data_IF_405864604121
#
_entry.id   IF_405864604121
#
_cell.length_a   1.000
_cell.length_b   1.000
_cell.length_c   1.000
_cell.angle_alpha   90.00
_cell.angle_beta   90.00
_cell.angle_gamma   90.00
#
_symmetry.space_group_name_H-M   'P 1'
#
loop_
_entity.id
_entity.type
_entity.pdbx_description
1 polymer ?
#
# COMPACT_ATOMS: atom_id res chain seq x y z
N UNK A 1 39.13 -50.33 -13.67
CA UNK A 1 38.26 -49.61 -12.49
C UNK A 1 39.91 -49.58 -11.96
N UNK A 2 41.10 -49.92 -12.30
CA UNK A 2 42.68 -49.01 -11.67
C UNK A 2 43.13 -48.03 -12.06
N UNK A 3 42.92 -47.86 -13.37
CA UNK A 3 43.55 -46.81 -13.73
C UNK A 3 43.00 -45.32 -13.92
N UNK A 4 41.17 -45.50 -12.96
CA UNK A 4 40.57 -44.31 -12.67
C UNK A 4 41.08 -43.68 -11.10
N UNK A 5 41.33 -44.24 -10.48
CA UNK A 5 41.85 -44.65 -8.86
C UNK A 5 43.33 -43.81 -8.71
N UNK A 6 44.38 -44.05 -9.64
CA UNK A 6 45.51 -43.81 -10.14
C UNK A 6 45.38 -42.56 -10.75
N UNK A 7 44.44 -42.54 -11.54
CA UNK A 7 44.51 -41.01 -11.99
C UNK A 7 43.52 -39.40 -10.73
N UNK A 8 43.01 -40.20 -10.19
CA UNK A 8 42.18 -39.72 -8.80
C UNK A 8 43.76 -39.19 -7.94
N UNK A 9 44.26 -40.40 -7.13
CA UNK A 9 45.39 -39.83 -6.53
C UNK A 9 46.60 -39.14 -7.06
N UNK A 10 46.75 -39.24 -8.61
CA UNK A 10 47.94 -38.32 -9.15
C UNK A 10 47.25 -37.00 -8.61
N UNK A 11 46.31 -36.50 -9.04
CA UNK A 11 45.40 -35.41 -8.97
C UNK A 11 45.17 -34.88 -7.65
N UNK A 12 45.12 -35.67 -6.64
CA UNK A 12 44.93 -35.05 -5.18
C UNK A 12 46.85 -34.95 -4.67
N UNK A 13 47.57 -35.47 -4.67
CA UNK A 13 48.73 -35.55 -4.50
C UNK A 13 49.56 -34.11 -5.29
N UNK A 14 49.51 -33.59 -6.36
CA UNK A 14 49.00 -32.20 -6.93
C UNK A 14 48.40 -31.19 -6.25
N UNK A 15 47.48 -31.21 -5.95
CA UNK A 15 46.82 -30.60 -4.65
C UNK A 15 47.16 -30.32 -3.30
N UNK A 16 47.79 -31.17 -2.87
CA UNK A 16 48.55 -31.91 -1.36
C UNK A 16 50.37 -30.71 -1.51
N UNK A 17 50.73 -31.04 -2.90
CA UNK A 17 52.02 -30.68 -3.08
C UNK A 17 51.84 -29.10 -3.13
N UNK A 18 50.91 -27.92 -3.50
CA UNK A 18 51.39 -27.17 -3.92
C UNK A 18 49.90 -25.72 -2.86
N UNK A 19 50.47 -26.67 -1.71
CA UNK A 19 49.02 -25.79 -0.59
C UNK A 19 48.70 -24.58 -1.40
N UNK A 20 49.67 -23.40 -1.02
CA UNK A 20 49.22 -22.09 -1.75
C UNK A 20 48.21 -21.72 -2.96
N UNK A 21 48.24 -22.64 -3.98
CA UNK A 21 47.74 -22.54 -5.48
C UNK A 21 46.42 -23.20 -4.95
N UNK A 22 46.66 -24.38 -4.78
CA UNK A 22 45.20 -25.20 -4.13
C UNK A 22 44.43 -24.36 -3.47
N UNK A 23 45.10 -23.69 -2.47
CA UNK A 23 43.94 -22.75 -0.99
C UNK A 23 43.22 -21.37 -1.80
N UNK A 24 44.23 -21.12 -2.95
CA UNK A 24 43.78 -19.80 -4.05
C UNK A 24 42.66 -19.93 -4.97
N UNK A 25 42.89 -21.56 -5.62
CA UNK A 25 41.85 -21.74 -6.29
C UNK A 25 40.47 -22.43 -6.23
N UNK A 26 40.52 -23.23 -4.69
CA UNK A 26 39.39 -23.30 -4.15
C UNK A 26 38.70 -22.57 -3.25
N UNK A 27 39.54 -21.36 -3.00
CA UNK A 27 39.19 -20.17 -2.33
C UNK A 27 38.44 -18.88 -3.51
N UNK A 28 39.04 -18.99 -4.16
CA UNK A 28 38.47 -18.47 -5.39
C UNK A 28 36.94 -18.73 -5.86
N UNK A 29 36.92 -20.33 -6.19
CA UNK A 29 35.86 -20.79 -6.42
C UNK A 29 34.48 -20.84 -5.37
N UNK A 30 34.90 -20.79 -4.33
CA UNK A 30 34.11 -20.69 -3.12
C UNK A 30 33.74 -19.50 -2.77
N UNK A 31 34.03 -18.06 -3.02
CA UNK A 31 33.74 -16.72 -2.98
C UNK A 31 32.64 -16.66 -4.29
N UNK A 32 33.23 -16.78 -5.34
CA UNK A 32 31.90 -17.66 -6.72
C UNK A 32 30.88 -17.88 -6.49
N UNK A 33 31.05 -18.95 -5.92
CA UNK A 33 29.80 -19.54 -5.45
C UNK A 33 28.65 -18.73 -4.37
N UNK A 34 29.82 -18.80 -3.28
CA UNK A 34 29.30 -17.91 -2.21
C UNK A 34 28.56 -16.30 -2.33
N UNK A 35 29.20 -15.87 -3.78
CA UNK A 35 28.43 -14.31 -4.30
C UNK A 35 27.22 -15.00 -5.29
N UNK A 36 27.18 -15.75 -5.67
CA UNK A 36 25.79 -16.64 -6.57
C UNK A 36 24.76 -16.77 -5.71
N UNK A 37 24.79 -17.40 -4.36
CA UNK A 37 23.92 -18.02 -3.32
C UNK A 37 23.68 -16.31 -2.87
N UNK A 38 24.37 -15.99 -2.74
CA UNK A 38 24.09 -14.34 -1.93
C UNK A 38 23.28 -13.21 -3.22
N UNK A 39 23.27 -13.26 -3.80
CA UNK A 39 22.65 -12.79 -4.82
C UNK A 39 21.36 -13.08 -4.95
N UNK A 40 20.88 -14.49 -5.10
CA UNK A 40 19.75 -15.55 -5.57
C UNK A 40 18.71 -15.26 -4.27
N UNK A 41 19.52 -15.63 -2.58
CA UNK A 41 18.59 -15.36 -1.99
C UNK A 41 18.35 -14.07 -1.68
N UNK A 42 19.32 -12.60 -1.84
CA UNK A 42 18.74 -11.70 -1.70
C UNK A 42 17.45 -11.18 -2.44
N UNK A 43 17.43 -11.80 -3.38
CA UNK A 43 16.57 -11.73 -4.82
C UNK A 43 15.25 -12.38 -4.50
N UNK A 44 15.16 -13.29 -3.98
CA UNK A 44 14.00 -14.17 -2.86
C UNK A 44 14.06 -13.60 -2.13
N UNK A 45 14.66 -13.38 -1.22
CA UNK A 45 13.99 -11.88 0.10
C UNK A 45 13.34 -10.90 -0.45
N UNK A 46 13.82 -10.35 -1.37
CA UNK A 46 12.88 -9.04 -2.17
C UNK A 46 11.62 -9.78 -2.41
N UNK A 47 11.63 -10.80 -3.28
CA UNK A 47 10.30 -11.14 -4.03
C UNK A 47 9.65 -11.42 -2.34
N UNK A 48 9.85 -12.24 -1.91
CA UNK A 48 9.06 -12.60 -0.35
C UNK A 48 8.67 -11.07 -0.25
N UNK A 49 9.21 -10.65 0.47
CA UNK A 49 8.53 -9.01 1.32
C UNK A 49 7.51 -8.44 0.06
N UNK A 50 8.25 -8.51 -0.96
CA UNK A 50 6.96 -8.33 -1.90
C UNK A 50 5.70 -8.62 -2.40
N UNK A 51 5.54 -10.00 -1.87
CA UNK A 51 4.35 -10.99 -2.31
C UNK A 51 3.55 -10.86 -0.74
N UNK A 52 4.70 -10.71 0.13
CA UNK A 52 3.95 -10.29 1.42
C UNK A 52 3.07 -8.96 1.30
N UNK A 53 3.37 -7.90 0.89
CA UNK A 53 3.15 -7.05 1.02
C UNK A 53 2.08 -6.88 0.03
N UNK A 54 1.69 -7.34 -1.25
CA UNK A 54 0.77 -7.64 -2.16
C UNK A 54 0.10 -8.53 -1.58
N UNK A 55 -0.06 -9.82 -0.71
CA UNK A 55 -0.92 -10.17 0.12
C UNK A 55 -1.28 -9.89 1.05
N UNK A 56 -1.02 -9.08 1.53
CA UNK A 56 -1.56 -7.90 2.80
C UNK A 56 -3.06 -7.12 2.29
N UNK A 57 -3.07 -6.84 1.02
CA UNK A 57 -4.34 -6.13 0.67
C UNK A 57 -5.27 -7.24 -0.48
N UNK A 58 -4.93 -8.53 -0.11
CA UNK A 58 -6.25 -9.38 -0.52
C UNK A 58 -5.94 -9.75 -1.98
N UNK A 59 -6.86 -11.27 -1.75
CA UNK A 59 -6.39 -12.07 -3.09
C UNK A 59 -7.11 -11.82 -4.39
N UNK A 60 -7.84 -10.99 -4.49
CA UNK A 60 -9.10 -10.87 -5.45
C UNK A 60 -9.42 -9.10 -5.92
N UNK A 61 -8.47 -8.64 -5.66
CA UNK A 61 -9.24 -7.07 -5.88
C UNK A 61 -8.08 -6.25 -7.17
N UNK A 62 -9.35 -5.56 -7.73
CA UNK A 62 -8.44 -4.77 -9.01
C UNK A 62 -8.91 -3.34 -8.81
N UNK A 63 -7.39 -2.36 -8.95
CA UNK A 63 -7.16 -1.24 -8.73
C UNK A 63 -7.78 -0.52 -10.21
N UNK A 64 -8.69 0.51 -10.50
CA UNK A 64 -9.07 1.19 -11.23
C UNK A 64 -8.33 2.38 -11.40
N UNK A 65 -7.50 3.32 -12.23
CA UNK A 65 -6.93 4.49 -11.69
C UNK A 65 -6.97 5.22 -13.15
N UNK A 66 -6.89 6.33 -13.31
CA UNK A 66 -7.38 7.06 -14.63
C UNK A 66 -5.85 7.00 -14.95
N UNK A 67 -5.95 6.83 -16.55
CA UNK A 67 -4.09 6.78 -17.10
C UNK A 67 -4.28 7.77 -17.91
N UNK A 68 -2.98 9.04 -18.30
CA UNK A 68 -2.56 9.69 -18.54
C UNK A 68 -2.12 9.23 -19.78
N UNK A 69 -3.28 9.65 -20.97
CA UNK A 69 -2.50 9.31 -22.35
C UNK A 69 -1.11 10.00 -23.13
N UNK A 70 -0.01 9.56 -23.10
CA UNK A 70 0.93 9.52 -23.02
C UNK A 70 1.31 9.01 -24.66
N UNK A 71 1.78 9.97 -25.41
CA UNK A 71 2.68 9.78 -27.08
C UNK A 71 3.36 8.36 -26.84
N UNK A 72 3.84 8.44 -25.69
CA UNK A 72 4.94 6.82 -25.75
C UNK A 72 4.16 5.96 -24.80
N UNK A 73 3.91 4.32 -25.23
CA UNK A 73 3.26 3.48 -25.04
C UNK A 73 3.22 2.86 -23.25
N UNK A 74 4.16 3.81 -23.00
CA UNK A 74 4.44 3.79 -21.23
C UNK A 74 3.57 4.54 -20.47
N UNK A 75 2.58 4.21 -20.04
CA UNK A 75 2.00 4.56 -18.97
C UNK A 75 2.38 4.87 -17.85
N UNK A 76 2.83 6.10 -17.13
CA UNK A 76 2.81 6.87 -16.01
C UNK A 76 1.91 6.41 -15.11
N UNK A 77 2.23 5.86 -13.97
CA UNK A 77 0.97 6.14 -12.98
C UNK A 77 0.56 7.26 -12.94
N UNK A 78 -1.03 6.99 -12.15
CA UNK A 78 -1.67 8.28 -11.67
C UNK A 78 -0.77 9.58 -10.50
N UNK A 79 0.02 8.56 -10.00
CA UNK A 79 1.23 9.46 -8.89
C UNK A 79 2.35 10.11 -9.63
N UNK A 80 2.46 9.62 -11.22
CA UNK A 80 3.87 10.34 -11.39
C UNK A 80 2.93 11.46 -12.53
N UNK A 81 1.56 11.74 -12.63
CA UNK A 81 0.82 12.38 -12.95
C UNK A 81 0.45 13.74 -12.06
N UNK A 82 0.26 13.36 -11.00
CA UNK A 82 -0.15 14.72 -9.80
C UNK A 82 0.75 15.00 -9.49
N UNK A 83 2.27 14.38 -9.37
CA UNK A 83 3.66 14.90 -9.63
C UNK A 83 3.94 15.98 -10.43
N UNK A 84 3.72 15.43 -11.69
CA UNK A 84 3.60 16.69 -12.67
C UNK A 84 2.39 17.83 -12.94
N UNK A 85 1.59 17.54 -11.97
CA UNK A 85 0.51 18.83 -11.60
C UNK A 85 -1.10 18.58 -12.65
N UNK A 86 -0.90 17.12 -13.32
CA UNK A 86 -1.87 16.95 -14.03
C UNK A 86 -3.15 16.34 -13.35
N UNK A 87 -4.20 17.00 -13.33
CA UNK A 87 -5.15 16.17 -12.61
C UNK A 87 -6.04 15.71 -13.40
N UNK A 88 -6.82 14.24 -13.51
CA UNK A 88 -7.55 13.67 -14.67
C UNK A 88 -8.76 14.20 -13.87
N UNK A 89 -9.70 13.87 -14.43
CA UNK A 89 -11.41 14.82 -13.78
C UNK A 89 -12.66 13.76 -14.01
N UNK A 90 -11.94 12.72 -14.90
CA UNK A 90 -13.35 11.85 -15.44
C UNK A 90 -13.43 10.54 -14.70
N UNK A 91 -13.11 10.00 -13.13
CA UNK A 91 -13.60 9.06 -12.73
C UNK A 91 -14.52 9.44 -11.52
N UNK A 92 -15.51 9.09 -11.18
CA UNK A 92 -16.38 9.45 -10.33
C UNK A 92 -17.17 8.96 -9.56
N UNK A 93 -17.66 9.07 -8.08
CA UNK A 93 -18.43 7.93 -7.49
C UNK A 93 -19.78 7.14 -8.42
N UNK A 94 -20.23 7.75 -9.69
CA UNK A 94 -21.02 7.39 -10.30
C UNK A 94 -20.36 5.72 -11.36
N UNK A 95 -19.04 6.01 -11.61
CA UNK A 95 -18.28 4.74 -11.88
C UNK A 95 -18.01 3.45 -11.12
N UNK A 96 -17.47 3.92 -10.19
CA UNK A 96 -17.77 3.35 -8.84
C UNK A 96 -18.90 2.20 -8.68
N UNK A 97 -20.19 3.10 -8.82
CA UNK A 97 -21.70 2.62 -8.45
C UNK A 97 -21.69 1.53 -9.80
N UNK A 98 -21.64 2.13 -11.15
CA UNK A 98 -21.68 0.95 -12.27
C UNK A 98 -20.83 0.03 -12.09
N UNK A 99 -19.31 0.00 -11.84
CA UNK A 99 -18.80 -1.47 -11.78
C UNK A 99 -19.21 -2.01 -10.54
N UNK A 100 -19.75 -1.57 -9.04
CA UNK A 100 -20.66 -2.70 -7.88
C UNK A 100 -22.21 -3.36 -8.91
N UNK A 101 -21.83 -2.58 -9.88
CA UNK A 101 -23.63 -3.70 -10.67
C UNK A 101 -22.80 -4.57 -11.60
N UNK A 102 -21.63 -4.80 -11.31
CA UNK A 102 -21.75 -6.21 -12.54
C UNK A 102 -21.39 -7.64 -11.37
N UNK A 103 -21.80 -8.58 -12.19
CA UNK A 103 -22.20 -9.85 -11.50
C UNK A 103 -20.91 -10.13 -10.53
N UNK A 104 -19.34 -9.70 -11.06
CA UNK A 104 -18.22 -10.18 -10.79
C UNK A 104 -18.01 -9.33 -9.80
N UNK A 105 -18.27 -8.18 -9.54
CA UNK A 105 -17.63 -7.66 -8.19
C UNK A 105 -18.52 -7.49 -7.00
N UNK A 106 -17.68 -8.36 -5.94
CA UNK A 106 -18.47 -8.31 -4.58
C UNK A 106 -18.67 -7.11 -3.70
N UNK A 107 -17.80 -6.28 -4.13
CA UNK A 107 -18.00 -4.45 -3.31
C UNK A 107 -16.78 -3.91 -3.54
N UNK A 108 -16.85 -2.50 -3.97
CA UNK A 108 -15.57 -1.64 -4.55
C UNK A 108 -15.97 -0.62 -3.22
N UNK A 109 -14.62 0.14 -3.65
CA UNK A 109 -14.52 1.56 -2.72
C UNK A 109 -13.74 2.77 -3.65
N UNK A 110 -14.49 3.83 -3.35
CA UNK A 110 -13.52 5.09 -4.19
C UNK A 110 -12.48 6.25 -3.20
N UNK A 111 -11.64 6.21 -4.25
CA UNK A 111 -10.85 6.89 -2.93
C UNK A 111 -10.13 7.88 -3.61
N UNK A 112 -10.33 9.19 -3.05
CA UNK A 112 -9.26 10.37 -3.41
C UNK A 112 -8.40 10.94 -2.09
N UNK A 113 -7.14 11.40 -2.31
CA UNK A 113 -6.44 12.04 -1.54
C UNK A 113 -5.77 13.28 -1.71
N UNK A 114 -5.52 13.55 -0.25
CA UNK A 114 -5.55 15.48 -0.43
C UNK A 114 -4.40 15.66 1.24
N UNK A 115 -4.02 16.36 1.29
CA UNK A 115 -2.97 17.09 2.21
C UNK A 115 -4.11 17.63 3.04
N UNK A 116 -3.56 17.83 4.41
CA UNK A 116 -4.24 19.03 5.25
C UNK A 116 -3.53 18.91 6.46
N UNK A 117 -3.40 20.14 7.00
CA UNK A 117 -2.88 20.36 8.17
C UNK A 117 -4.11 20.10 9.69
N UNK A 118 -3.78 18.83 10.25
CA UNK A 118 -5.08 18.37 11.58
C UNK A 118 -4.03 19.14 12.71
N UNK A 119 -5.42 19.52 13.54
CA UNK A 119 -5.02 20.46 14.79
C UNK A 119 -6.07 19.93 15.82
N UNK A 120 -5.79 19.74 17.20
CA UNK A 120 -6.74 19.91 18.46
C UNK A 120 -6.76 21.53 18.74
N UNK A 121 -6.39 21.41 20.30
CA UNK A 121 -6.59 22.89 20.59
C UNK A 121 -5.18 22.83 20.87
N UNK A 122 -4.36 22.47 21.29
CA UNK A 122 -2.74 22.16 21.79
C UNK A 122 -1.93 21.95 20.51
N UNK A 123 -2.11 20.96 19.85
CA UNK A 123 -1.29 20.31 18.55
C UNK A 123 -1.85 20.64 17.40
N UNK A 124 -0.50 20.96 16.13
CA UNK A 124 -0.84 20.75 15.16
C UNK A 124 0.26 19.88 14.26
N UNK A 125 -0.56 19.17 13.19
CA UNK A 125 0.27 18.28 12.23
C UNK A 125 -0.20 18.07 10.93
N UNK A 126 0.93 17.92 10.24
CA UNK A 126 0.49 17.43 9.22
C UNK A 126 0.09 16.00 8.66
N UNK A 127 -0.69 15.41 7.99
CA UNK A 127 -1.28 14.69 8.06
C UNK A 127 -2.02 14.56 6.30
N UNK A 128 -2.19 13.27 5.71
CA UNK A 128 -2.21 13.03 4.60
C UNK A 128 -4.01 12.42 4.85
N UNK A 129 -4.83 12.89 3.98
CA UNK A 129 -6.05 12.37 4.02
C UNK A 129 -6.31 11.43 2.94
N UNK A 130 -6.93 10.51 3.72
CA UNK A 130 -7.70 9.10 2.41
C UNK A 130 -8.95 9.54 2.72
N UNK A 131 -9.86 10.09 1.53
CA UNK A 131 -11.31 10.59 1.56
C UNK A 131 -11.43 8.59 0.96
N UNK A 132 -12.19 7.88 1.33
CA UNK A 132 -12.30 6.99 1.21
C UNK A 132 -14.22 6.55 1.33
N UNK A 133 -14.54 6.07 0.73
CA UNK A 133 -15.78 5.14 0.62
C UNK A 133 -15.57 4.32 2.13
N UNK A 134 -17.65 4.28 2.78
CA UNK A 134 -16.99 3.51 3.89
C UNK A 134 -16.65 1.66 3.60
N UNK A 135 -17.06 1.41 2.10
CA UNK A 135 -16.16 0.09 1.94
C UNK A 135 -14.93 -0.59 2.39
N UNK A 136 -14.05 1.11 1.96
CA UNK A 136 -12.99 0.38 2.28
C UNK A 136 -12.16 -0.33 3.47
N UNK A 137 -12.79 -0.12 4.63
CA UNK A 137 -13.08 -0.76 5.99
C UNK A 137 -13.33 -2.20 6.16
N UNK A 138 -13.82 -2.59 5.23
CA UNK A 138 -14.36 -3.72 4.45
C UNK A 138 -13.57 -4.85 4.10
N UNK A 139 -13.46 -3.88 2.75
CA UNK A 139 -11.71 -4.48 1.46
C UNK A 139 -10.70 -4.89 2.47
N UNK A 140 -10.47 -3.55 2.81
CA UNK A 140 -9.10 -3.87 2.81
C UNK A 140 -8.50 -4.22 4.72
N UNK A 141 -9.25 -4.68 5.18
CA UNK A 141 -8.79 -5.29 6.37
C UNK A 141 -8.46 -4.78 7.61
N UNK A 142 -8.56 -3.34 7.17
CA UNK A 142 -8.01 -1.99 8.37
C UNK A 142 -8.97 -1.98 9.58
N UNK A 143 -8.48 -3.09 10.67
CA UNK A 143 -8.86 -3.02 11.63
C UNK A 143 -8.67 -1.49 12.62
N UNK A 144 -10.25 -1.35 12.73
CA UNK A 144 -9.92 -0.27 13.93
C UNK A 144 -9.88 -0.49 15.08
N UNK A 145 -8.48 -0.22 15.96
CA UNK A 145 -8.32 -0.11 17.49
C UNK A 145 -9.31 0.34 18.32
N UNK A 146 -9.82 1.48 17.91
CA UNK A 146 -10.83 2.29 19.28
C UNK A 146 -11.63 2.94 18.42
N UNK A 147 -12.86 2.50 19.13
CA UNK A 147 -14.45 3.62 18.32
C UNK A 147 -15.07 2.49 16.82
N UNK A 148 -15.19 3.04 16.38
CA UNK A 148 -15.93 2.55 14.74
C UNK A 148 -15.89 3.54 13.43
N UNK A 149 -15.75 2.94 12.54
CA UNK A 149 -15.62 3.36 11.18
C UNK A 149 -16.94 4.05 11.13
N UNK A 150 -16.84 5.00 10.38
CA UNK A 150 -17.79 5.74 8.92
C UNK A 150 -18.60 4.62 9.09
N UNK A 151 -20.03 5.25 8.71
CA UNK A 151 -20.58 4.62 7.77
C UNK A 151 -21.26 4.84 6.17
N UNK A 152 -21.54 3.97 5.51
CA UNK A 152 -22.00 4.14 4.17
C UNK A 152 -23.36 5.91 4.55
N UNK A 153 -24.40 5.81 5.25
CA UNK A 153 -25.08 6.93 5.47
C UNK A 153 -23.85 8.41 5.91
N UNK A 154 -23.43 7.89 6.22
CA UNK A 154 -22.09 8.95 6.66
C UNK A 154 -21.28 9.56 5.80
N UNK A 155 -20.50 8.83 4.71
CA UNK A 155 -20.14 9.03 3.47
C UNK A 155 -21.26 9.90 2.57
N UNK A 156 -22.25 9.24 1.91
CA UNK A 156 -23.43 9.94 1.36
C UNK A 156 -23.71 11.33 1.74
N UNK A 157 -23.79 11.13 3.18
CA UNK A 157 -24.34 12.64 3.85
C UNK A 157 -22.77 13.62 3.80
N UNK A 158 -21.86 13.75 2.91
CA UNK A 158 -20.60 14.25 3.60
C UNK A 158 -20.82 14.58 5.04
N UNK A 159 -20.75 13.45 6.14
CA UNK A 159 -20.82 13.36 7.53
C UNK A 159 -18.81 14.52 7.56
N UNK A 160 -18.93 15.07 8.68
CA UNK A 160 -17.89 15.76 9.15
C UNK A 160 -17.14 14.60 10.55
N UNK A 161 -17.18 13.45 10.26
CA UNK A 161 -16.07 12.45 10.98
C UNK A 161 -14.94 12.14 10.45
N UNK A 162 -13.97 11.52 11.17
CA UNK A 162 -12.78 10.95 10.62
C UNK A 162 -12.24 9.95 11.10
N UNK A 163 -11.46 8.88 11.17
CA UNK A 163 -10.57 8.20 11.21
C UNK A 163 -9.41 8.56 11.78
N UNK A 164 -8.96 8.49 13.01
CA UNK A 164 -7.25 8.91 12.79
C UNK A 164 -6.27 7.82 12.75
N UNK A 165 -5.10 7.45 12.28
CA UNK A 165 -4.22 6.69 11.88
C UNK A 165 -3.46 6.74 13.37
N UNK A 166 -2.93 6.21 13.78
CA UNK A 166 -2.39 5.71 15.09
C UNK A 166 -1.38 6.40 15.48
N UNK A 167 -0.37 7.02 14.44
CA UNK A 167 0.89 8.01 15.16
C UNK A 167 -0.01 9.41 15.03
N UNK A 168 -1.03 9.63 14.12
CA UNK A 168 -1.43 10.97 13.86
C UNK A 168 -2.90 10.92 15.96
N UNK A 169 -3.38 9.68 16.19
CA UNK A 169 -3.78 9.93 17.76
C UNK A 169 -3.09 10.07 18.94
N UNK A 170 -1.71 9.32 18.31
CA UNK A 170 -0.94 9.74 19.75
C UNK A 170 -0.06 11.05 19.51
N UNK A 171 0.23 11.31 18.69
CA UNK A 171 0.93 12.75 18.71
C UNK A 171 -0.32 14.10 19.04
N UNK A 172 -1.74 13.39 18.83
CA UNK A 172 -2.19 14.97 18.95
C UNK A 172 -3.01 14.72 20.53
N UNK A 173 -2.81 13.12 21.02
CA UNK A 173 -3.57 12.90 22.27
C UNK A 173 -2.84 12.14 22.80
N UNK A 174 -2.15 11.81 22.69
CA UNK A 174 -1.43 10.80 23.11
C UNK A 174 -2.14 9.88 24.23
N UNK A 175 -1.71 9.26 25.04
CA UNK A 175 -2.99 8.44 25.76
C UNK A 175 -4.19 8.82 26.29
N UNK A 176 -4.81 10.06 25.71
CA UNK A 176 -6.24 10.13 25.94
C UNK A 176 -7.63 9.46 25.18
N UNK A 177 -8.36 9.78 25.75
CA UNK A 177 -9.77 9.34 25.14
C UNK A 177 -9.86 9.87 23.54
N UNK A 178 -9.64 9.47 22.31
CA UNK A 178 -9.79 10.30 21.74
C UNK A 178 -11.49 10.21 20.59
N UNK A 179 -11.93 9.25 21.27
CA UNK A 179 -13.36 9.08 20.49
C UNK A 179 -13.96 10.00 21.18
N UNK A 180 -15.28 10.63 19.69
CA UNK A 180 -16.00 11.54 20.22
C UNK A 180 -15.38 13.03 20.36
N UNK A 181 -13.83 12.97 20.28
CA UNK A 181 -13.02 14.37 20.24
C UNK A 181 -13.35 15.01 19.02
N UNK A 182 -13.01 16.71 18.73
CA UNK A 182 -13.17 17.45 17.79
C UNK A 182 -11.45 17.92 17.59
N UNK A 183 -11.23 17.25 15.80
CA UNK A 183 -10.20 17.53 15.53
C UNK A 183 -10.95 18.94 14.22
N UNK A 184 -9.66 19.51 13.87
CA UNK A 184 -9.93 20.88 13.05
C UNK A 184 -8.85 20.24 11.78
N UNK A 185 -9.71 20.07 10.98
CA UNK A 185 -8.86 19.83 9.63
C UNK A 185 -9.09 21.36 8.77
N UNK A 186 -7.90 22.05 8.41
CA UNK A 186 -8.19 23.36 7.26
C UNK A 186 -8.81 24.14 8.34
N UNK A 187 -8.95 24.25 9.65
CA UNK A 187 -9.37 25.17 10.63
C UNK A 187 -11.06 24.86 10.57
N UNK A 188 -11.72 23.96 9.91
CA UNK A 188 -13.23 22.92 9.78
C UNK A 188 -13.31 22.05 11.34
N UNK A 189 -14.20 21.75 12.33
CA UNK A 189 -14.42 21.11 13.29
C UNK A 189 -14.52 19.24 12.54
N UNK A 190 -14.08 18.12 12.93
CA UNK A 190 -14.20 16.90 11.96
C UNK A 190 -14.52 15.99 13.87
N UNK A 191 -15.60 15.52 14.04
CA UNK A 191 -15.54 14.51 15.17
C UNK A 191 -14.60 13.07 14.81
N UNK A 192 -14.10 13.09 15.95
CA UNK A 192 -13.37 11.27 15.64
C UNK A 192 -14.41 10.45 15.81
N UNK A 193 -14.42 9.45 15.38
CA UNK A 193 -15.22 7.97 15.20
C UNK A 193 -14.42 6.93 15.64
N UNK A 194 -13.43 6.93 15.15
CA UNK A 194 -12.16 6.08 15.78
C UNK A 194 -11.17 5.94 15.06
N UNK A 195 -10.15 5.00 15.77
CA UNK A 195 -8.35 5.08 15.45
C UNK A 195 -8.05 3.64 15.03
N UNK A 196 -7.22 3.52 13.90
CA UNK A 196 -7.10 2.29 13.36
C UNK A 196 -6.06 1.67 14.35
N UNK A 197 -5.45 0.91 13.98
CA UNK A 197 -4.51 -0.18 14.39
C UNK A 197 -3.26 0.10 13.73
N UNK A 198 -2.23 0.21 14.61
CA UNK A 198 -1.03 0.24 14.11
C UNK A 198 -0.64 -0.41 13.29
N UNK A 199 -0.76 -0.23 11.97
CA UNK A 199 -0.16 -0.88 10.86
C UNK A 199 1.25 -0.42 10.17
N UNK A 200 2.07 0.35 10.95
CA UNK A 200 3.57 0.61 10.15
C UNK A 200 3.27 1.48 8.80
N UNK A 201 4.81 1.31 8.42
CA UNK A 201 5.08 1.77 7.16
C UNK A 201 5.02 0.69 6.07
N UNK A 202 4.03 0.82 4.75
CA UNK A 202 3.48 0.21 4.14
C UNK A 202 4.36 0.58 3.03
N UNK A 203 5.01 -0.20 2.38
CA UNK A 203 6.02 0.49 0.90
C UNK A 203 6.57 1.80 1.56
N UNK A 204 6.29 2.66 0.70
CA UNK A 204 6.48 4.39 0.64
C UNK A 204 5.97 5.02 1.52
N UNK A 205 4.45 4.44 2.15
CA UNK A 205 3.33 5.21 2.73
C UNK A 205 3.59 4.62 4.25
N UNK A 206 3.71 6.02 4.93
CA UNK A 206 3.45 5.54 6.30
C UNK A 206 1.40 5.75 6.47
N UNK A 207 1.19 4.41 6.54
CA UNK A 207 -0.26 4.28 6.98
C UNK A 207 -1.15 4.80 8.74
N UNK A 208 -0.04 4.99 9.46
CA UNK A 208 0.15 5.35 10.38
C UNK A 208 -0.35 7.22 11.00
N UNK A 209 0.72 7.94 9.80
CA UNK A 209 0.05 9.30 9.62
C UNK A 209 -1.35 9.52 9.04
N UNK A 210 -1.91 8.90 8.55
CA UNK A 210 -2.92 9.17 7.19
C UNK A 210 -4.31 9.55 8.19
N UNK A 211 -4.95 10.06 8.14
CA UNK A 211 -6.51 10.23 8.24
C UNK A 211 -7.51 9.80 7.32
N UNK A 212 -8.59 8.53 7.98
CA UNK A 212 -9.67 8.75 6.81
C UNK A 212 -10.78 9.61 7.27
N UNK A 213 -11.30 10.18 5.93
CA UNK A 213 -12.41 10.78 6.40
C UNK A 213 -13.19 10.19 5.21
N UNK A 214 -14.63 10.20 5.51
CA UNK A 214 -16.10 10.29 3.54
C UNK A 214 -15.16 10.56 2.78
N UNK A 215 -15.21 9.72 1.25
CA UNK A 215 -15.21 10.64 0.16
C UNK A 215 -15.73 11.54 -0.39
N UNK A 216 -17.08 11.67 -0.20
CA UNK A 216 -17.93 12.33 -0.51
C UNK A 216 -17.88 13.90 0.03
N UNK A 217 -17.06 13.77 1.70
CA UNK A 217 -16.87 14.85 2.63
C UNK A 217 -15.81 15.42 1.81
N UNK A 218 -14.33 14.57 1.40
CA UNK A 218 -13.42 15.65 0.94
C UNK A 218 -13.51 15.98 -0.57
N UNK A 219 -14.48 15.41 -1.04
CA UNK A 219 -14.36 15.86 -2.24
C UNK A 219 -15.25 17.62 -2.17
N UNK A 220 -16.61 17.36 -1.26
CA UNK A 220 -17.96 19.12 -1.29
C UNK A 220 -17.21 19.62 -0.29
N UNK A 221 -16.77 19.43 0.87
CA UNK A 221 -16.28 19.98 1.95
C UNK A 221 -14.51 20.81 2.03
N UNK A 222 -13.25 19.48 1.23
CA UNK A 222 -12.20 19.82 1.66
C UNK A 222 -11.80 20.39 -0.01
N UNK A 223 -11.82 19.71 -0.46
CA UNK A 223 -11.18 19.69 -2.32
C UNK A 223 -12.43 20.95 -2.98
N UNK A 224 -13.59 20.40 -2.92
CA UNK A 224 -14.64 21.15 -4.01
C UNK A 224 -14.33 20.58 -5.27
N UNK A 225 -14.54 19.62 -5.49
CA UNK A 225 -14.26 18.67 -6.47
C UNK A 225 -15.38 17.40 -6.78
N UNK A 226 -15.29 16.93 -8.10
CA UNK A 226 -16.59 16.05 -8.04
C UNK A 226 -15.86 14.38 -8.53
N UNK A 227 -14.40 14.87 -8.85
CA UNK A 227 -13.38 13.59 -9.40
C UNK A 227 -13.20 12.67 -8.23
N UNK A 228 -12.95 11.46 -8.39
CA UNK A 228 -11.82 10.68 -7.66
C UNK A 228 -10.85 10.41 -7.92
N UNK A 229 -9.88 9.51 -7.75
CA UNK A 229 -8.60 9.56 -8.18
C UNK A 229 -8.48 7.64 -8.51
N UNK A 230 -9.14 6.76 -7.63
CA UNK A 230 -8.76 5.04 -8.15
C UNK A 230 -10.08 4.90 -7.33
N UNK A 231 -10.46 3.83 -7.96
CA UNK A 231 -11.66 2.79 -7.55
C UNK A 231 -11.03 1.37 -7.51
N UNK A 232 -10.97 0.71 -5.86
CA UNK A 232 -10.50 -0.61 -5.68
C UNK A 232 -12.16 -1.50 -5.96
N UNK A 233 -12.07 -2.56 -7.04
CA UNK A 233 -13.46 -3.42 -6.81
C UNK A 233 -12.34 -4.94 -5.83
N UNK A 234 -13.33 -5.48 -5.29
CA UNK A 234 -12.91 -6.43 -4.27
C UNK A 234 -13.71 -7.60 -5.35
N UNK A 235 -13.10 -8.93 -6.05
CA UNK A 235 -14.29 -9.37 -7.12
C UNK A 235 -14.64 -10.79 -6.37
N UNK A 236 -15.60 -10.99 -6.85
CA UNK A 236 -16.10 -12.57 -6.54
C UNK A 236 -14.73 -13.60 -6.97
N UNK A 237 -15.06 -14.86 -5.99
CA UNK A 237 -13.71 -15.96 -5.47
C UNK A 237 -13.67 -16.78 -6.92
N UNK A 238 -14.79 -16.48 -7.65
CA UNK A 238 -14.71 -17.31 -8.93
C UNK A 238 -14.45 -16.91 -10.37
N UNK A 239 -13.51 -15.72 -9.79
CA UNK A 239 -12.85 -14.70 -11.35
C UNK A 239 -11.37 -14.49 -11.15
N UNK A 240 -11.06 -15.40 -12.41
CA UNK A 240 -9.17 -15.46 -12.45
C UNK A 240 -9.10 -14.43 -12.80
N UNK A 241 -8.06 -13.61 -11.98
CA UNK A 241 -7.47 -12.70 -11.80
C UNK A 241 -6.53 -12.28 -13.77
N UNK A 242 -6.49 -13.05 -14.47
CA UNK A 242 -5.50 -13.29 -15.62
C UNK A 242 -6.59 -13.21 -16.71
N UNK A 243 -7.66 -12.52 -17.21
CA UNK A 243 -8.32 -12.43 -18.24
C UNK A 243 -9.11 -11.04 -17.97
N UNK A 244 -8.07 -9.89 -16.84
CA UNK A 244 -8.52 -8.64 -17.08
C UNK A 244 -7.45 -7.81 -17.07
N UNK A 245 -6.23 -8.45 -17.41
CA UNK A 245 -4.89 -7.51 -17.97
C UNK A 245 -4.79 -7.38 -19.28
#
# INVERSE_FOLDING_TARGET
MNKIIKFLQQGFDVFVKNKTRSFLTVFGISIGIAMVILVLSAGNGVKSVVMSEIASFGDNWINIEVKIPTAAKNSSENSTAIAQGVTIKTLTTKDKDAIVSLDSVKQAYAGITSQTIISNDIKKESATIFGVSSEYFLINQGKINKGFAYTEADDKKGAQVVVLGATIAETLFGNQNVINETVKLNGKGYRVVGVMEPLGATGFMDMDSIIYVPAATVQQKIMGVKHILWIVADLEDDVENSDYV
#
